data_IF_920668546085
#
_entry.id   IF_920668546085
#
_cell.length_a   1.000
_cell.length_b   1.000
_cell.length_c   1.000
_cell.angle_alpha   90.00
_cell.angle_beta   90.00
_cell.angle_gamma   90.00
#
_symmetry.space_group_name_H-M   'P 1'
#
loop_
_entity.id
_entity.type
_entity.pdbx_description
1 polymer ?
#
# COMPACT_ATOMS: atom_id res chain seq x y z
N UNK A 1 5.25 -4.89 5.60
CA UNK A 1 5.79 -4.35 4.52
C UNK A 1 6.89 -5.31 4.03
N UNK A 2 7.33 -5.65 3.14
CA UNK A 2 8.30 -6.20 2.32
C UNK A 2 9.65 -5.52 2.10
N UNK A 3 10.62 -5.17 3.08
CA UNK A 3 11.63 -3.84 3.09
C UNK A 3 12.76 -4.09 2.24
N UNK A 4 12.88 -5.03 1.79
CA UNK A 4 13.85 -5.72 0.68
C UNK A 4 13.67 -5.37 -0.70
N UNK A 5 12.10 -4.58 -1.24
CA UNK A 5 12.38 -4.32 -2.47
C UNK A 5 12.47 -2.67 -2.39
N UNK A 6 12.62 -1.92 -1.00
CA UNK A 6 13.45 -0.38 -1.37
C UNK A 6 14.94 -0.51 -1.92
N UNK A 7 15.71 -1.38 -1.85
CA UNK A 7 16.79 -1.24 -2.88
C UNK A 7 16.54 -1.04 -5.01
N UNK A 8 15.78 -1.35 -4.88
CA UNK A 8 15.38 -1.76 -6.30
C UNK A 8 14.46 -0.66 -6.29
N UNK A 9 13.42 -0.09 -5.87
CA UNK A 9 12.48 1.07 -5.90
C UNK A 9 13.63 2.46 -6.04
N UNK A 10 14.47 2.42 -5.43
CA UNK A 10 15.89 3.78 -5.68
C UNK A 10 16.27 3.46 -6.83
N UNK A 11 17.10 2.33 -7.05
CA UNK A 11 17.44 2.48 -8.22
C UNK A 11 16.48 2.87 -9.86
N UNK A 12 15.34 2.40 -9.74
CA UNK A 12 14.17 2.60 -10.51
C UNK A 12 13.76 3.43 -10.90
N UNK A 13 14.72 4.83 -10.00
CA UNK A 13 14.38 6.41 -9.57
C UNK A 13 15.15 7.07 -10.82
N UNK A 14 14.58 8.06 -11.48
CA UNK A 14 15.45 9.10 -12.28
C UNK A 14 16.04 9.79 -11.59
N UNK A 15 17.34 10.72 -12.01
CA UNK A 15 17.60 11.46 -11.26
C UNK A 15 16.72 13.01 -10.32
N UNK A 16 17.03 13.02 -9.33
CA UNK A 16 15.96 13.82 -8.35
C UNK A 16 14.97 12.81 -8.29
N UNK A 17 14.64 12.30 -8.19
CA UNK A 17 13.36 11.54 -7.53
C UNK A 17 13.35 11.34 -6.51
N UNK A 18 12.15 10.77 -5.98
CA UNK A 18 11.30 10.69 -5.08
C UNK A 18 10.29 9.20 -4.29
N UNK A 19 11.64 8.29 -3.43
CA UNK A 19 10.92 7.14 -2.97
C UNK A 19 10.07 7.36 -1.75
N UNK A 20 8.31 7.06 -2.30
CA UNK A 20 7.34 7.17 -1.66
C UNK A 20 7.39 5.96 -0.43
N UNK A 21 7.76 5.67 0.90
CA UNK A 21 7.19 4.82 1.84
C UNK A 21 5.97 4.79 2.46
N UNK A 22 5.32 3.65 2.11
CA UNK A 22 3.97 3.62 2.58
C UNK A 22 3.42 2.47 3.73
N UNK A 23 4.45 1.43 3.40
CA UNK A 23 4.17 -0.12 3.87
C UNK A 23 4.83 -0.79 4.61
N UNK A 24 6.27 -0.27 5.20
CA UNK A 24 6.98 -0.67 6.07
C UNK A 24 6.66 0.08 7.61
N UNK A 25 5.72 -0.60 8.00
CA UNK A 25 5.56 0.09 9.39
C UNK A 25 5.95 -1.23 10.89
N UNK A 26 5.94 -2.35 10.13
CA UNK A 26 6.28 -3.11 11.46
C UNK A 26 8.06 -2.96 11.55
N UNK A 27 8.69 -3.42 13.05
CA UNK A 27 9.43 -3.02 13.36
C UNK A 27 10.59 -3.90 13.16
N UNK A 28 11.75 -4.03 13.04
CA UNK A 28 12.67 -5.70 13.69
C UNK A 28 13.08 -5.85 11.98
N UNK A 29 12.88 -5.62 11.05
CA UNK A 29 13.57 -6.13 9.42
C UNK A 29 13.82 -4.30 9.05
N UNK A 30 15.13 -4.14 8.63
CA UNK A 30 16.39 -3.58 7.70
C UNK A 30 16.19 -3.95 6.50
N UNK A 31 17.41 -2.77 5.62
CA UNK A 31 17.01 -2.72 4.46
C UNK A 31 18.94 -2.14 4.42
N UNK A 32 19.88 -2.65 3.16
CA UNK A 32 21.14 -2.05 3.24
C UNK A 32 21.07 -1.23 1.70
N UNK A 33 21.54 0.09 2.18
CA UNK A 33 21.06 1.12 1.13
C UNK A 33 22.89 1.76 0.99
N UNK A 34 23.13 1.77 0.01
CA UNK A 34 24.25 2.60 -0.55
C UNK A 34 24.08 4.17 -0.60
N UNK A 35 24.75 5.07 0.17
CA UNK A 35 24.24 6.57 0.39
C UNK A 35 24.85 6.82 -1.37
N UNK A 36 25.87 6.50 -1.60
CA UNK A 36 26.38 6.73 -2.97
C UNK A 36 25.09 7.15 -4.26
N UNK A 37 24.49 6.40 -3.87
CA UNK A 37 23.14 6.60 -5.34
C UNK A 37 22.45 7.21 -4.82
N UNK A 38 21.99 7.58 -3.20
CA UNK A 38 21.25 8.86 -3.34
C UNK A 38 22.01 10.30 -3.66
N UNK A 39 23.30 10.60 -3.19
CA UNK A 39 23.79 11.11 -3.47
C UNK A 39 23.97 11.73 -5.17
N UNK A 40 24.65 10.87 -6.14
CA UNK A 40 25.12 10.72 -7.52
C UNK A 40 23.50 11.09 -8.12
N UNK A 41 22.43 10.03 -7.59
CA UNK A 41 21.14 10.31 -7.98
C UNK A 41 19.93 11.46 -7.62
N UNK A 42 20.92 12.55 -6.45
CA UNK A 42 20.08 13.48 -5.91
C UNK A 42 18.87 13.46 -5.48
N UNK A 43 18.37 12.06 -4.62
CA UNK A 43 17.53 11.29 -4.46
C UNK A 43 16.66 11.55 -3.27
N UNK A 44 15.47 11.34 -3.19
CA UNK A 44 14.48 11.59 -2.00
C UNK A 44 14.45 9.89 -1.14
N UNK A 45 13.94 9.24 -0.24
CA UNK A 45 13.41 8.72 0.49
C UNK A 45 11.93 9.60 1.31
N UNK A 46 10.87 9.57 1.42
CA UNK A 46 9.81 10.45 2.46
C UNK A 46 9.05 9.52 2.75
N UNK A 47 9.16 8.86 4.00
CA UNK A 47 8.38 7.86 5.19
C UNK A 47 6.82 9.02 5.13
N UNK A 48 5.75 8.20 4.86
CA UNK A 48 4.52 8.59 4.84
C UNK A 48 3.72 7.59 6.00
N UNK A 49 2.79 7.73 7.08
CA UNK A 49 2.32 7.62 7.93
C UNK A 49 0.63 7.89 7.60
N UNK A 50 -0.23 7.56 7.54
CA UNK A 50 -1.90 7.88 7.44
C UNK A 50 -1.39 8.98 6.40
N UNK A 51 -3.13 10.06 7.09
CA UNK A 51 -3.34 11.43 5.80
C UNK A 51 -3.73 12.21 6.88
N UNK A 52 -3.87 13.32 7.09
CA UNK A 52 -4.26 14.70 7.42
C UNK A 52 -6.50 14.43 7.10
N UNK A 53 -7.31 14.56 8.09
CA UNK A 53 -8.55 14.93 8.07
C UNK A 53 -8.87 15.42 6.91
N UNK A 54 -8.21 16.35 6.57
CA UNK A 54 -8.62 17.01 5.44
C UNK A 54 -8.73 16.41 3.75
N UNK A 55 -7.77 15.62 3.72
CA UNK A 55 -7.43 14.29 2.74
C UNK A 55 -8.68 13.77 2.23
N UNK A 56 -9.87 13.25 3.14
CA UNK A 56 -11.00 12.50 3.11
C UNK A 56 -11.85 12.80 1.94
N UNK A 57 -12.29 14.43 2.25
CA UNK A 57 -13.22 14.66 1.40
C UNK A 57 -12.41 14.86 -0.27
N UNK A 58 -11.24 15.40 -0.23
CA UNK A 58 -10.43 15.36 -1.22
C UNK A 58 -10.61 13.79 -2.01
N UNK A 59 -10.50 12.45 -1.38
CA UNK A 59 -10.31 11.23 -1.78
C UNK A 59 -11.70 10.83 -2.14
N UNK A 60 -13.01 11.37 -1.47
CA UNK A 60 -13.99 11.18 -1.91
C UNK A 60 -14.74 12.20 -3.22
N UNK A 61 -13.94 13.38 -3.58
CA UNK A 61 -14.18 13.91 -4.85
C UNK A 61 -13.38 13.52 -5.79
N UNK A 62 -12.28 12.36 -5.53
CA UNK A 62 -11.74 11.81 -6.52
C UNK A 62 -12.57 11.01 -6.80
N UNK A 63 -13.02 10.03 -5.98
CA UNK A 63 -13.81 8.80 -6.78
C UNK A 63 -15.10 9.25 -7.22
N UNK A 64 -15.94 10.11 -6.98
CA UNK A 64 -16.61 10.44 -7.49
C UNK A 64 -16.49 11.48 -8.91
N UNK A 65 -15.56 11.64 -9.26
CA UNK A 65 -14.95 12.34 -10.92
C UNK A 65 -14.25 11.36 -11.28
N UNK A 66 -14.00 10.41 -10.91
CA UNK A 66 -13.17 9.35 -11.87
C UNK A 66 -14.17 7.70 -11.85
N UNK A 67 -15.15 7.77 -11.13
CA UNK A 67 -15.83 6.73 -11.50
C UNK A 67 -16.39 6.00 -12.46
N UNK A 68 -16.42 6.57 -13.37
CA UNK A 68 -16.39 5.82 -14.76
C UNK A 68 -15.17 5.51 -15.68
N UNK A 69 -14.12 6.55 -14.93
CA UNK A 69 -12.90 6.18 -15.46
C UNK A 69 -12.18 4.79 -14.79
N UNK A 70 -12.06 4.66 -13.91
CA UNK A 70 -11.37 3.14 -12.75
C UNK A 70 -12.44 2.20 -12.52
N UNK A 71 -11.83 1.29 -12.62
CA UNK A 71 -12.75 0.11 -12.53
C UNK A 71 -12.45 -0.16 -10.63
N UNK A 72 -13.55 0.49 -10.32
CA UNK A 72 -13.49 0.77 -8.86
C UNK A 72 -13.88 -0.64 -7.75
N UNK A 73 -14.97 -1.14 -8.91
CA UNK A 73 -15.51 -2.33 -8.31
C UNK A 73 -14.78 -3.23 -8.50
N UNK A 74 -13.22 -3.79 -9.23
CA UNK A 74 -12.38 -4.23 -9.45
C UNK A 74 -11.64 -4.58 -7.87
N UNK A 75 -12.05 -3.94 -6.91
CA UNK A 75 -10.92 -3.56 -6.03
C UNK A 75 -11.06 -4.20 -4.54
N UNK A 76 -12.50 -4.63 -4.80
CA UNK A 76 -13.58 -5.65 -4.02
C UNK A 76 -12.94 -6.78 -4.54
N UNK A 77 -12.45 -7.99 -3.82
CA UNK A 77 -12.02 -9.41 -4.37
C UNK A 77 -13.04 -10.27 -3.83
N UNK A 78 -13.78 -9.74 -2.44
CA UNK A 78 -14.50 -10.47 -1.95
C UNK A 78 -15.70 -10.05 -0.86
N UNK A 79 -16.50 -10.44 -0.75
CA UNK A 79 -17.62 -9.94 0.36
C UNK A 79 -18.36 -10.67 0.78
N UNK A 80 -18.24 -10.42 2.48
CA UNK A 80 -18.88 -11.37 3.07
C UNK A 80 -20.38 -11.09 3.86
N UNK A 81 -21.20 -11.69 4.29
CA UNK A 81 -22.31 -11.07 5.42
C UNK A 81 -21.15 -11.13 6.39
N UNK A 82 -21.98 -10.19 7.49
CA UNK A 82 -21.47 -9.85 8.78
C UNK A 82 -21.83 -10.91 9.66
N UNK A 83 -22.59 -11.93 9.63
CA UNK A 83 -22.32 -13.45 10.13
C UNK A 83 -21.41 -14.33 10.01
N UNK A 84 -20.67 -14.33 8.71
CA UNK A 84 -19.12 -14.53 8.55
C UNK A 84 -18.35 -13.87 8.75
N UNK A 85 -18.22 -12.72 9.88
CA UNK A 85 -17.21 -12.25 9.80
C UNK A 85 -15.56 -12.88 10.11
N UNK A 86 -15.78 -14.13 11.22
CA UNK A 86 -14.72 -14.69 11.54
C UNK A 86 -13.90 -15.10 10.36
N UNK A 87 -14.80 -15.79 9.45
CA UNK A 87 -14.51 -16.60 8.15
C UNK A 87 -13.61 -15.11 7.17
N UNK A 88 -14.22 -13.94 6.82
CA UNK A 88 -13.64 -12.97 6.34
C UNK A 88 -12.65 -12.15 7.38
N UNK A 89 -12.12 -12.57 8.28
CA UNK A 89 -11.14 -12.48 8.98
C UNK A 89 -10.00 -13.51 8.85
N UNK A 90 -10.34 -14.80 8.64
CA UNK A 90 -9.06 -15.67 8.61
C UNK A 90 -9.04 -16.10 7.19
N UNK A 91 -9.96 -15.68 6.54
CA UNK A 91 -9.12 -15.35 4.91
C UNK A 91 -8.37 -14.41 4.22
N UNK A 92 -8.55 -13.25 5.48
CA UNK A 92 -7.69 -11.87 5.06
C UNK A 92 -6.30 -11.95 5.22
N UNK A 93 -6.08 -12.99 6.68
CA UNK A 93 -4.97 -13.23 7.23
C UNK A 93 -3.47 -13.54 6.40
N UNK A 94 -3.05 -12.36 6.03
CA UNK A 94 -1.56 -12.73 5.30
C UNK A 94 -0.35 -12.73 6.11
N UNK A 95 0.13 -13.42 7.58
CA UNK A 95 1.17 -13.98 8.32
C UNK A 95 1.57 -15.43 8.33
N UNK A 96 0.18 -16.11 7.67
CA UNK A 96 0.50 -17.55 8.02
C UNK A 96 -0.09 -18.32 6.60
N UNK A 97 0.48 -17.66 5.60
CA UNK A 97 -0.28 -18.13 4.72
C UNK A 97 0.98 -17.93 3.22
N UNK A 98 1.44 -19.29 2.50
CA UNK A 98 1.99 -19.21 0.76
C UNK A 98 1.67 -18.18 0.04
N UNK A 99 0.06 -18.15 -0.04
CA UNK A 99 -0.40 -17.24 -0.88
C UNK A 99 -2.11 -16.57 -0.41
N UNK A 100 -1.29 -15.44 -0.77
CA UNK A 100 -2.73 -14.67 -0.73
C UNK A 100 -4.19 -14.56 -1.63
N UNK A 101 -5.14 -15.67 -0.97
CA UNK A 101 -6.05 -16.01 -1.95
C UNK A 101 -7.16 -14.41 -1.98
N UNK A 102 -6.88 -13.65 -0.71
CA UNK A 102 -7.93 -12.46 -0.67
C UNK A 102 -6.96 -10.77 -0.63
N UNK A 103 -7.31 -10.03 -1.51
CA UNK A 103 -6.85 -8.82 -1.54
C UNK A 103 -7.29 -7.78 -0.72
N UNK A 104 -8.42 -7.91 -0.52
CA UNK A 104 -9.47 -6.96 -0.39
C UNK A 104 -11.13 -7.64 -0.13
N UNK A 105 -11.39 -7.90 1.56
CA UNK A 105 -12.51 -8.02 1.62
C UNK A 105 -13.99 -6.62 1.54
N UNK A 106 -15.23 -6.96 1.78
CA UNK A 106 -15.89 -5.98 2.03
C UNK A 106 -16.88 -6.41 2.82
N UNK A 107 -17.55 -6.08 3.96
CA UNK A 107 -18.78 -6.61 4.85
C UNK A 107 -19.90 -6.12 3.95
N UNK A 108 -20.81 -7.05 3.71
CA UNK A 108 -22.10 -6.46 3.10
C UNK A 108 -23.21 -6.50 4.11
N UNK A 109 -24.12 -5.60 4.32
CA UNK A 109 -25.52 -5.48 5.49
C UNK A 109 -26.15 -7.10 5.18
#
# INVERSE_FOLDING_TARGET
GFPQVIPEGLDMLRFGGTYLEVGTISRGVTVEIEPSSLVWGSKKIMGVIQYDPWVIPRALEFLIRTRGRFPFGRLLSHKYPLDRINEAFAASEWHNRDATTITRAALIP
#
